data_IF_578354269858
#
_entry.id   IF_578354269858
#
_cell.length_a   1.000
_cell.length_b   1.000
_cell.length_c   1.000
_cell.angle_alpha   90.00
_cell.angle_beta   90.00
_cell.angle_gamma   90.00
#
_symmetry.space_group_name_H-M   'P 1'
#
loop_
_entity.id
_entity.type
_entity.pdbx_description
1 polymer ?
#
# COMPACT_ATOMS: atom_id res chain seq x y z
N UNK A 1 -6.81 -19.19 -3.25
CA UNK A 1 -6.71 -17.67 -2.24
C UNK A 1 -8.15 -18.01 -1.84
N UNK A 2 -8.87 -17.73 -0.72
CA UNK A 2 -10.15 -18.04 0.19
C UNK A 2 -10.33 -16.20 -0.09
N UNK A 3 -11.14 -16.38 -1.06
CA UNK A 3 -12.35 -14.99 -1.55
C UNK A 3 -13.06 -14.44 -0.07
N UNK A 4 -13.23 -15.09 0.48
CA UNK A 4 -14.08 -14.82 1.80
C UNK A 4 -12.97 -15.00 3.51
N UNK A 5 -13.32 -13.86 3.79
CA UNK A 5 -12.84 -13.76 5.37
C UNK A 5 -13.75 -13.32 6.15
N UNK A 6 -13.39 -13.43 7.33
CA UNK A 6 -14.62 -12.96 8.55
C UNK A 6 -14.26 -12.06 8.70
N UNK A 7 -14.67 -10.86 8.78
CA UNK A 7 -14.35 -9.35 8.93
C UNK A 7 -15.52 -8.63 9.36
N UNK A 8 -15.06 -7.18 10.13
CA UNK A 8 -16.52 -6.63 10.86
C UNK A 8 -17.05 -5.24 10.03
N UNK A 9 -17.84 -5.20 9.80
CA UNK A 9 -18.54 -3.92 9.03
C UNK A 9 -19.12 -3.12 10.03
N UNK A 10 -19.05 -1.53 10.22
CA UNK A 10 -19.71 -0.81 11.00
C UNK A 10 -20.45 -0.24 10.15
N UNK A 11 -22.31 -0.13 10.59
CA UNK A 11 -23.21 0.73 9.63
C UNK A 11 -23.45 2.04 10.34
N UNK A 12 -23.18 3.22 10.20
CA UNK A 12 -23.02 4.22 10.12
C UNK A 12 -23.89 5.48 9.70
N UNK A 13 -25.26 5.43 10.27
CA UNK A 13 -26.24 5.69 10.00
C UNK A 13 -27.02 5.65 8.85
N UNK A 14 -26.99 6.66 7.79
CA UNK A 14 -27.27 6.78 6.62
C UNK A 14 -26.13 6.51 5.36
N UNK A 15 -25.29 6.72 5.98
CA UNK A 15 -23.92 7.15 4.89
C UNK A 15 -23.41 5.94 4.14
N UNK A 16 -23.53 4.54 4.76
CA UNK A 16 -23.06 3.20 4.12
C UNK A 16 -22.85 2.08 5.15
N UNK A 17 -21.87 1.23 4.75
CA UNK A 17 -21.39 0.12 5.14
C UNK A 17 -19.58 0.52 5.12
N UNK A 18 -19.10 0.62 6.66
CA UNK A 18 -17.58 0.79 6.55
C UNK A 18 -16.99 -0.95 7.07
N UNK A 19 -16.05 -1.17 6.05
CA UNK A 19 -15.36 -2.28 6.46
C UNK A 19 -13.98 -2.00 7.38
N UNK A 20 -14.15 -2.84 8.27
CA UNK A 20 -12.74 -2.57 9.49
C UNK A 20 -11.55 -2.46 8.30
N UNK A 21 -10.98 -3.13 7.46
CA UNK A 21 -10.30 -3.36 6.30
C UNK A 21 -9.70 -2.01 5.73
N UNK A 22 -11.00 -1.32 5.20
CA UNK A 22 -10.98 -0.09 4.49
C UNK A 22 -10.78 1.07 5.46
N UNK A 23 -11.24 1.32 7.09
CA UNK A 23 -10.86 2.00 7.93
C UNK A 23 -8.97 1.64 8.30
N UNK A 24 -8.70 0.58 8.43
CA UNK A 24 -7.28 0.07 8.87
C UNK A 24 -6.76 0.01 7.70
N UNK A 25 -6.68 0.33 6.50
CA UNK A 25 -6.06 0.74 5.34
C UNK A 25 -5.83 1.79 4.98
N UNK A 26 -6.70 2.76 5.41
CA UNK A 26 -6.76 4.30 4.97
C UNK A 26 -5.83 4.90 6.54
N UNK A 27 -6.54 4.30 7.27
CA UNK A 27 -5.07 4.85 8.85
C UNK A 27 -3.67 4.20 8.04
N UNK A 28 -3.42 3.32 7.68
CA UNK A 28 -2.25 3.30 7.53
C UNK A 28 -1.16 3.87 6.28
N UNK A 29 -2.26 4.12 5.43
CA UNK A 29 -1.51 5.12 4.41
C UNK A 29 -1.90 6.33 4.62
N UNK A 30 -2.73 6.66 5.52
CA UNK A 30 -2.41 8.64 6.40
C UNK A 30 -1.02 8.58 7.35
N UNK A 31 -0.80 7.64 7.99
CA UNK A 31 0.67 7.45 8.63
C UNK A 31 1.32 7.65 7.90
N UNK A 32 1.67 7.06 6.20
CA UNK A 32 2.14 7.15 5.63
C UNK A 32 2.62 8.30 3.96
N UNK A 33 1.27 8.78 4.22
CA UNK A 33 1.22 10.24 2.86
C UNK A 33 0.34 11.13 3.68
N UNK A 34 0.86 12.24 3.15
CA UNK A 34 1.63 12.94 1.89
C UNK A 34 3.23 13.14 3.00
N UNK A 35 4.07 12.85 2.28
CA UNK A 35 5.61 12.97 2.67
C UNK A 35 6.13 14.27 3.11
N UNK A 36 5.55 15.20 2.61
CA UNK A 36 5.59 17.25 3.36
C UNK A 36 5.10 17.11 4.52
N UNK A 37 4.27 16.48 4.96
CA UNK A 37 3.39 16.49 6.25
C UNK A 37 4.15 15.85 7.69
N UNK A 38 4.09 16.69 8.56
CA UNK A 38 5.28 16.13 10.19
C UNK A 38 4.34 15.11 10.38
N UNK A 39 5.27 14.08 10.98
CA UNK A 39 5.08 12.51 11.73
C UNK A 39 4.03 12.73 12.71
N UNK A 40 3.95 13.57 13.27
CA UNK A 40 3.05 14.15 14.22
C UNK A 40 1.49 14.78 13.71
N UNK A 41 1.67 15.63 12.32
CA UNK A 41 0.17 15.78 11.40
C UNK A 41 -0.93 14.20 10.99
N UNK A 42 0.50 13.70 10.43
CA UNK A 42 0.44 12.50 10.10
C UNK A 42 -0.66 11.79 10.89
N UNK A 43 -0.12 11.41 12.03
CA UNK A 43 -0.73 10.94 13.18
C UNK A 43 -1.69 11.33 13.48
N UNK A 44 -2.12 12.32 14.14
CA UNK A 44 -3.26 13.37 14.43
C UNK A 44 -4.14 13.39 13.69
N UNK A 45 -3.97 13.02 11.41
CA UNK A 45 -4.77 12.62 10.22
C UNK A 45 -5.28 11.46 10.85
N UNK A 46 -4.68 10.27 11.28
CA UNK A 46 -5.06 9.18 11.33
C UNK A 46 -5.80 8.50 12.09
N UNK A 47 -5.57 9.56 13.91
CA UNK A 47 -6.80 9.66 14.84
C UNK A 47 -7.96 10.27 14.49
N UNK A 48 -8.17 11.29 13.31
CA UNK A 48 -9.48 11.67 13.29
C UNK A 48 -9.91 11.01 12.70
N UNK A 49 -9.42 10.01 11.17
CA UNK A 49 -9.89 9.06 10.39
C UNK A 49 -10.63 7.70 11.66
N UNK A 50 -9.83 7.54 12.68
CA UNK A 50 -10.22 6.31 13.70
C UNK A 50 -11.42 7.08 14.26
N UNK A 51 -11.04 8.39 14.80
CA UNK A 51 -12.43 9.00 16.16
C UNK A 51 -13.42 9.24 15.05
N UNK A 52 -13.31 9.50 13.45
CA UNK A 52 -14.73 9.79 12.63
C UNK A 52 -15.19 8.85 12.07
N UNK A 53 -14.94 7.32 12.43
CA UNK A 53 -15.27 5.78 11.84
C UNK A 53 -15.99 5.75 13.18
N UNK A 54 -15.81 5.79 14.24
CA UNK A 54 -16.26 5.39 15.41
C UNK A 54 -17.50 6.32 16.32
N UNK A 55 -17.49 7.82 16.21
CA UNK A 55 -18.03 8.84 17.39
C UNK A 55 -17.93 10.10 16.21
N UNK A 56 -17.86 10.23 14.88
CA UNK A 56 -17.57 11.23 13.97
C UNK A 56 -19.22 11.86 13.66
N UNK A 57 -19.30 12.80 13.33
CA UNK A 57 -20.86 13.83 12.90
C UNK A 57 -20.90 13.19 11.46
N UNK A 58 -21.79 13.01 10.87
CA UNK A 58 -22.63 12.75 9.30
C UNK A 58 -21.76 13.43 8.21
N UNK A 59 -21.40 14.77 8.61
CA UNK A 59 -20.93 15.51 7.25
C UNK A 59 -19.18 15.10 7.59
N UNK A 60 -18.29 14.91 8.69
CA UNK A 60 -17.21 14.13 8.86
C UNK A 60 -16.83 12.60 7.97
N UNK A 61 -18.32 12.11 7.92
CA UNK A 61 -18.76 10.86 8.03
C UNK A 61 -18.36 10.53 6.35
N UNK A 62 -19.10 11.38 5.83
CA UNK A 62 -18.87 11.79 4.33
C UNK A 62 -17.62 12.03 3.36
N UNK A 63 -16.85 13.48 3.96
CA UNK A 63 -15.91 13.39 3.27
C UNK A 63 -14.69 11.88 3.77
N UNK A 64 -15.03 11.74 5.16
CA UNK A 64 -13.84 10.09 5.29
C UNK A 64 -14.24 9.42 4.29
N UNK A 65 -15.20 8.83 3.83
CA UNK A 65 -15.88 8.18 2.89
C UNK A 65 -15.11 7.88 1.87
N UNK A 66 -14.92 9.19 1.34
CA UNK A 66 -14.35 9.97 -0.29
C UNK A 66 -12.78 9.73 0.07
N UNK A 67 -12.21 10.56 0.97
CA UNK A 67 -10.94 10.85 1.22
C UNK A 67 -10.65 9.46 1.69
N UNK A 68 -11.24 8.23 2.21
CA UNK A 68 -10.82 6.78 1.88
C UNK A 68 -10.58 6.49 1.10
N UNK A 69 -11.69 6.43 0.15
CA UNK A 69 -12.07 6.48 -1.06
C UNK A 69 -10.66 6.18 -2.06
N UNK A 70 -10.42 7.69 -2.52
CA UNK A 70 -9.28 8.33 -3.62
C UNK A 70 -8.22 8.21 -3.14
N UNK A 71 -7.93 8.15 -1.84
CA UNK A 71 -6.44 8.14 -1.09
C UNK A 71 -6.26 6.27 -1.25
N UNK A 72 -6.78 5.45 -1.18
CA UNK A 72 -7.20 3.84 -0.81
C UNK A 72 -6.63 3.35 -2.18
N UNK A 73 -7.87 4.25 -2.94
CA UNK A 73 -7.81 4.14 -4.88
C UNK A 73 -6.31 4.37 -5.68
N UNK A 74 -6.05 5.73 -5.21
CA UNK A 74 -4.69 5.89 -5.73
C UNK A 74 -3.51 5.06 -5.24
N UNK A 75 -3.34 4.81 -3.99
CA UNK A 75 -2.33 4.00 -3.68
C UNK A 75 -1.99 2.21 -4.21
N UNK A 76 -3.76 1.94 -4.58
CA UNK A 76 -3.59 1.04 -4.98
C UNK A 76 -3.14 0.79 -6.65
N UNK A 77 -3.74 1.83 -7.36
CA UNK A 77 -3.07 1.87 -8.50
C UNK A 77 -1.92 2.09 -8.96
N UNK A 78 -1.08 2.88 -8.06
CA UNK A 78 0.11 2.74 -7.96
C UNK A 78 1.21 1.61 -7.58
N UNK A 79 0.53 1.37 -6.41
CA UNK A 79 0.71 -0.38 -6.52
C UNK A 79 0.98 -1.25 -7.93
N UNK A 80 -0.42 -0.93 -8.28
CA UNK A 80 -0.73 -1.86 -9.40
C UNK A 80 0.11 -1.90 -10.93
N UNK A 81 0.40 -0.46 -11.10
CA UNK A 81 1.40 0.22 -11.81
C UNK A 81 2.25 -0.75 -12.05
N UNK A 82 3.43 -0.07 -10.87
CA UNK A 82 4.51 -0.79 -10.40
C UNK A 82 4.41 -2.51 -10.55
N UNK A 83 3.42 -3.15 -10.26
CA UNK A 83 3.83 -4.79 -10.27
C UNK A 83 3.68 -5.00 -11.48
N UNK A 84 2.44 -4.44 -12.81
CA UNK A 84 2.40 -4.83 -13.97
C UNK A 84 3.65 -4.35 -14.81
N UNK A 85 4.54 -3.03 -13.91
CA UNK A 85 5.59 -2.78 -15.54
C UNK A 85 6.21 -4.02 -15.04
N UNK A 86 6.82 -4.33 -13.92
CA UNK A 86 7.57 -5.06 -13.31
C UNK A 86 7.39 -6.58 -14.15
N UNK A 87 6.51 -7.09 -14.16
CA UNK A 87 6.09 -8.26 -14.83
C UNK A 87 6.01 -8.20 -16.19
N UNK A 88 5.54 -6.98 -16.76
CA UNK A 88 5.76 -7.24 -18.32
C UNK A 88 6.76 -7.35 -19.05
N UNK A 89 7.83 -6.22 -18.14
CA UNK A 89 8.60 -5.78 -18.75
C UNK A 89 10.15 -6.84 -18.57
N UNK A 90 9.62 -7.93 -17.78
CA UNK A 90 10.44 -9.02 -17.09
C UNK A 90 11.65 -9.15 -16.07
N UNK A 91 11.46 -7.66 -15.35
CA UNK A 91 12.49 -7.07 -14.52
C UNK A 91 12.68 -7.97 -13.12
N UNK A 92 12.30 -9.21 -12.85
CA UNK A 92 11.87 -10.12 -12.05
C UNK A 92 13.18 -11.08 -12.11
N UNK A 93 14.28 -11.27 -12.02
CA UNK A 93 15.37 -12.10 -12.14
C UNK A 93 15.36 -13.42 -11.13
N UNK A 94 15.65 -14.63 -11.81
CA UNK A 94 15.71 -15.55 -10.97
C UNK A 94 17.35 -15.74 -10.20
N UNK A 95 17.66 -15.66 -9.14
CA UNK A 95 18.98 -15.53 -8.47
C UNK A 95 19.36 -16.95 -8.32
N UNK A 96 18.97 -18.59 -8.48
CA UNK A 96 19.01 -19.04 -7.90
C UNK A 96 18.43 -19.67 -6.05
N UNK A 97 18.43 -19.27 -5.28
CA UNK A 97 17.88 -19.24 -3.89
C UNK A 97 16.59 -18.17 -3.87
N UNK A 98 16.74 -16.97 -4.89
CA UNK A 98 15.95 -16.57 -4.51
C UNK A 98 15.28 -15.46 -5.97
N UNK A 99 14.23 -14.46 -6.00
CA UNK A 99 13.94 -13.35 -6.95
C UNK A 99 14.73 -12.29 -6.64
N UNK A 100 15.38 -11.88 -7.68
CA UNK A 100 15.59 -10.38 -7.16
C UNK A 100 14.72 -9.34 -8.58
N UNK A 101 14.09 -8.09 -7.73
CA UNK A 101 13.66 -7.04 -8.36
C UNK A 101 14.88 -5.76 -8.22
N UNK A 102 14.44 -5.14 -8.68
CA UNK A 102 14.71 -3.22 -8.51
C UNK A 102 14.41 -2.35 -9.18
N UNK A 103 13.51 -1.47 -8.87
CA UNK A 103 13.00 -0.28 -9.60
C UNK A 103 14.07 0.52 -10.04
N UNK A 104 14.11 1.04 -11.35
CA UNK A 104 15.11 1.85 -11.82
C UNK A 104 14.90 3.65 -11.48
N UNK A 105 13.30 3.69 -10.91
CA UNK A 105 12.78 5.00 -10.83
C UNK A 105 11.59 4.93 -9.05
N UNK A 106 11.94 5.93 -8.61
CA UNK A 106 11.03 5.74 -7.67
C UNK A 106 9.42 5.76 -8.07
N UNK A 107 8.87 5.36 -7.05
CA UNK A 107 7.18 4.44 -7.67
C UNK A 107 6.66 5.96 -7.52
N UNK A 108 6.31 6.83 -6.54
CA UNK A 108 5.61 7.82 -6.43
C UNK A 108 6.77 9.10 -5.52
N UNK A 109 6.34 10.35 -5.93
CA UNK A 109 7.09 11.20 -5.27
C UNK A 109 6.71 11.95 -3.80
N UNK A 110 5.12 11.40 -3.86
CA UNK A 110 4.44 11.63 -2.71
C UNK A 110 4.31 10.44 -1.17
N UNK A 111 4.82 9.74 -1.65
CA UNK A 111 4.81 8.21 -1.29
C UNK A 111 5.95 8.46 -0.31
N UNK A 112 6.12 8.40 0.79
CA UNK A 112 6.95 8.12 2.01
C UNK A 112 7.70 6.65 1.16
N UNK A 113 8.85 6.64 1.26
CA UNK A 113 9.80 5.70 0.95
C UNK A 113 9.19 4.29 2.56
N UNK A 114 7.54 3.94 2.65
CA UNK A 114 6.88 3.50 3.42
C UNK A 114 7.19 2.16 3.48
N UNK A 115 8.42 1.20 4.45
CA UNK A 115 8.57 0.22 4.30
C UNK A 115 7.40 -1.19 4.69
N UNK A 116 5.90 -0.59 5.00
CA UNK A 116 4.74 -1.15 4.93
C UNK A 116 4.22 -1.08 3.23
N UNK A 117 3.92 0.26 2.96
CA UNK A 117 3.48 0.20 1.44
C UNK A 117 4.60 -0.63 0.62
N UNK A 118 5.41 -0.54 -0.10
CA UNK A 118 6.87 -1.54 -0.05
C UNK A 118 6.79 -3.01 0.14
N UNK A 119 6.55 -3.43 1.05
CA UNK A 119 6.53 -4.61 1.65
C UNK A 119 5.02 -5.09 0.99
N UNK A 120 4.15 -4.45 0.93
CA UNK A 120 2.55 -5.15 0.25
C UNK A 120 2.63 -5.05 -0.99
N UNK A 121 3.51 -3.87 -1.68
CA UNK A 121 3.74 -3.97 -2.93
C UNK A 121 4.51 -4.85 -3.51
N UNK A 122 5.53 -5.84 -2.75
CA UNK A 122 6.81 -6.56 -3.23
C UNK A 122 5.70 -8.22 -2.82
N UNK A 123 5.03 -8.24 -1.95
CA UNK A 123 3.83 -9.65 -1.85
C UNK A 123 3.29 -10.18 -2.38
N UNK A 124 2.74 -8.77 -2.80
CA UNK A 124 1.19 -8.42 -4.14
C UNK A 124 2.05 -8.96 -5.57
N UNK A 125 3.59 -8.65 -5.64
CA UNK A 125 4.77 -8.46 -6.97
C UNK A 125 4.99 -9.86 -7.06
N UNK A 126 5.19 -11.00 -5.87
CA UNK A 126 5.94 -11.64 -5.73
C UNK A 126 4.47 -12.95 -5.95
N UNK A 127 3.44 -12.76 -5.27
CA UNK A 127 1.87 -13.31 -5.57
C UNK A 127 1.65 -13.36 -6.78
N UNK A 128 1.39 -12.22 -7.69
CA UNK A 128 1.18 -11.85 -8.94
C UNK A 128 1.98 -12.56 -10.12
N UNK A 129 3.85 -12.90 -9.96
CA UNK A 129 4.46 -13.07 -10.47
C UNK A 129 4.82 -14.76 -10.29
N UNK A 130 4.44 -15.18 -9.32
CA UNK A 130 4.51 -16.74 -8.69
C UNK A 130 2.82 -17.32 -9.69
N UNK A 131 1.78 -16.46 -9.55
CA UNK A 131 0.90 -16.85 -10.54
C UNK A 131 0.88 -17.10 -11.92
N UNK A 132 1.93 -16.50 -13.01
CA UNK A 132 2.17 -16.36 -13.95
C UNK A 132 3.11 -17.65 -14.35
N UNK A 133 3.87 -18.13 -13.74
CA UNK A 133 5.03 -18.83 -14.03
C UNK A 133 5.02 -20.08 -13.59
N UNK A 134 4.84 -21.35 -14.52
CA UNK A 134 4.73 -22.97 -14.43
C UNK A 134 6.20 -23.18 -13.77
N UNK A 135 6.58 -23.46 -12.15
CA UNK A 135 7.57 -24.34 -11.70
C UNK A 135 7.69 -23.91 -10.17
N UNK A 136 8.75 -23.91 -9.39
CA UNK A 136 9.18 -24.06 -8.56
C UNK A 136 9.14 -21.89 -7.96
N UNK A 137 7.85 -22.20 -7.32
CA UNK A 137 7.69 -20.74 -7.08
C UNK A 137 7.76 -20.25 -5.59
N UNK A 138 8.08 -21.26 -4.78
CA UNK A 138 8.50 -20.76 -3.33
C UNK A 138 9.52 -20.24 -3.18
N UNK A 139 9.88 -19.24 -3.84
CA UNK A 139 11.44 -18.59 -3.61
C UNK A 139 10.58 -16.82 -3.21
N UNK A 140 11.85 -16.64 -2.06
CA UNK A 140 11.46 -15.23 -1.45
C UNK A 140 11.81 -14.46 -2.77
N UNK A 141 11.51 -12.85 -2.86
CA UNK A 141 11.58 -12.04 -3.76
C UNK A 141 12.24 -10.96 -2.56
N UNK A 142 13.47 -10.28 -3.41
CA UNK A 142 14.35 -9.05 -2.55
C UNK A 142 14.38 -8.26 -3.65
N UNK A 143 13.22 -7.46 -3.01
CA UNK A 143 13.15 -5.86 -3.89
C UNK A 143 13.89 -4.86 -3.39
N UNK A 144 14.22 -4.15 -4.37
CA UNK A 144 15.13 -2.77 -4.28
C UNK A 144 14.48 -1.96 -4.78
N UNK A 145 14.22 -0.67 -4.27
CA UNK A 145 13.43 0.96 -4.36
C UNK A 145 14.54 2.16 -4.15
N UNK A 146 14.63 3.05 -5.45
CA UNK A 146 15.71 4.08 -5.28
C UNK A 146 14.81 4.74 -4.12
N UNK A 147 15.78 5.59 -2.88
CA UNK A 147 15.18 6.32 -2.22
C UNK A 147 15.47 7.75 -2.92
N UNK A 148 14.43 8.94 -2.67
CA UNK A 148 14.71 10.63 -3.24
C UNK A 148 14.71 11.46 -1.96
N UNK A 149 15.17 12.39 -2.32
CA UNK A 149 15.05 13.62 -1.49
C UNK A 149 16.66 13.53 -0.86
N UNK A 150 16.84 13.86 0.39
CA UNK A 150 18.42 13.67 1.13
C UNK A 150 18.55 12.74 1.16
N UNK A 151 18.22 11.77 1.23
CA UNK A 151 18.67 10.02 0.81
C UNK A 151 18.80 9.76 -0.66
N UNK A 152 18.80 10.34 -1.66
CA UNK A 152 18.93 10.12 -3.26
C UNK A 152 20.42 9.34 -3.29
N UNK A 153 20.19 8.27 -3.78
CA UNK A 153 21.57 7.44 -4.16
C UNK A 153 21.90 6.37 -3.77
N UNK A 154 20.67 5.94 -2.37
CA UNK A 154 20.39 4.59 -1.24
C UNK A 154 19.28 4.04 -1.73
N UNK A 155 19.41 2.69 -2.01
CA UNK A 155 18.05 2.07 -2.04
C UNK A 155 17.45 1.24 -0.92
N UNK A 156 16.12 1.28 -0.72
CA UNK A 156 15.69 0.42 0.43
C UNK A 156 15.67 -0.79 -0.28
N UNK A 157 15.66 -1.78 0.91
CA UNK A 157 15.64 -2.93 0.27
C UNK A 157 14.44 -3.96 1.60
N UNK A 158 13.41 -4.26 0.62
CA UNK A 158 12.45 -5.37 0.93
C UNK A 158 11.94 -6.68 0.70
N UNK A 159 11.94 -7.48 1.62
CA UNK A 159 11.62 -8.70 1.70
C UNK A 159 9.69 -9.38 1.35
#
# INVERSE_FOLDING_TARGET
MDSSFATFFATLGYCGKLSACDVARAVTLKLEMPRHDSMLDRFQAGKMILQSSITGERQERLHLSHTLTSTCQRALQVSWKSVSAAINQSEIISNGPYYLFTCARAIDEDMLDSRHFLYNTTSFMLSAFASMRKGRTAKPLIAMFPLNGESAGWLVVTE
#
